data_IF_687887976291
#
_entry.id   IF_687887976291
#
_cell.length_a   1.000
_cell.length_b   1.000
_cell.length_c   1.000
_cell.angle_alpha   90.00
_cell.angle_beta   90.00
_cell.angle_gamma   90.00
#
_symmetry.space_group_name_H-M   'P 1'
#
loop_
_entity.id
_entity.type
_entity.pdbx_description
1 polymer ?
#
# COMPACT_ATOMS: atom_id res chain seq x y z
N UNK A 1 -12.52 16.41 -0.02
CA UNK A 1 -13.17 17.43 0.66
C UNK A 1 -12.33 18.39 0.57
N UNK A 2 -11.05 19.23 0.23
CA UNK A 2 -10.44 19.74 0.65
C UNK A 2 -10.84 20.95 -0.76
N UNK A 3 -11.05 20.54 -1.99
CA UNK A 3 -11.55 21.01 -3.19
C UNK A 3 -13.15 21.56 -3.01
N UNK A 4 -13.84 21.22 -2.33
CA UNK A 4 -15.34 21.42 -1.96
C UNK A 4 -15.12 22.75 -1.36
N UNK A 5 -13.87 23.04 -0.37
CA UNK A 5 -14.05 24.12 0.69
C UNK A 5 -13.37 25.33 -0.03
N UNK A 6 -12.78 24.76 -0.91
CA UNK A 6 -12.16 25.92 -1.29
C UNK A 6 -12.69 26.63 -2.92
N UNK A 7 -13.78 25.51 -3.45
CA UNK A 7 -14.17 26.46 -4.46
C UNK A 7 -13.61 26.12 -5.86
N UNK A 8 -12.40 24.70 -5.46
CA UNK A 8 -11.30 24.25 -7.10
C UNK A 8 -12.04 23.31 -7.68
N UNK A 9 -12.63 23.88 -9.08
CA UNK A 9 -13.06 23.09 -9.99
C UNK A 9 -12.04 22.20 -10.58
N UNK A 10 -12.36 20.89 -10.13
CA UNK A 10 -11.45 20.18 -11.55
C UNK A 10 -10.91 20.49 -12.77
N UNK A 11 -10.00 20.49 -13.83
CA UNK A 11 -9.59 20.39 -14.95
C UNK A 11 -10.50 19.69 -15.55
N UNK A 12 -11.09 20.41 -16.88
CA UNK A 12 -12.22 19.74 -18.23
C UNK A 12 -11.24 18.07 -18.38
N UNK A 13 -11.82 17.41 -17.25
CA UNK A 13 -11.50 15.38 -17.98
C UNK A 13 -12.26 15.25 -19.21
N UNK A 14 -11.75 15.23 -20.02
CA UNK A 14 -12.18 14.56 -21.05
C UNK A 14 -12.17 12.89 -20.96
N UNK A 15 -13.25 12.47 -21.62
CA UNK A 15 -13.53 10.88 -21.42
C UNK A 15 -13.23 10.22 -22.80
N UNK A 16 -12.75 9.73 -23.32
CA UNK A 16 -12.13 8.67 -24.13
C UNK A 16 -11.86 7.24 -23.80
N UNK A 17 -12.23 5.97 -25.15
CA UNK A 17 -11.84 4.73 -25.34
C UNK A 17 -11.34 4.38 -25.88
N UNK A 18 -10.43 3.41 -25.54
CA UNK A 18 -9.09 3.04 -25.87
C UNK A 18 -9.01 1.26 -25.76
N UNK A 19 -8.25 0.84 -26.99
CA UNK A 19 -8.08 -0.66 -26.40
C UNK A 19 -6.62 -1.14 -25.70
N UNK A 20 -6.76 -1.85 -24.73
CA UNK A 20 -5.50 -2.08 -23.40
C UNK A 20 -4.55 -3.15 -24.26
N UNK A 21 -4.88 -3.40 -25.55
CA UNK A 21 -3.88 -4.01 -26.27
C UNK A 21 -3.44 -3.42 -27.53
N UNK A 22 -2.01 -3.74 -28.29
CA UNK A 22 -1.87 -3.25 -29.01
C UNK A 22 -2.96 -3.94 -30.52
N UNK A 23 -2.90 -2.88 -31.49
CA UNK A 23 -3.67 -3.98 -32.72
C UNK A 23 -3.03 -4.70 -33.60
N UNK A 24 -1.08 -4.48 -33.82
CA UNK A 24 -0.59 -5.41 -34.08
C UNK A 24 -0.10 -6.59 -33.70
N UNK A 25 0.24 -6.11 -32.44
CA UNK A 25 0.35 -7.31 -31.37
C UNK A 25 -0.42 -7.16 -30.38
N UNK A 26 -2.00 -8.09 -30.15
CA UNK A 26 -2.61 -8.43 -29.20
C UNK A 26 -2.00 -8.83 -27.85
N UNK A 27 -0.84 -9.69 -28.22
CA UNK A 27 -0.06 -9.86 -26.92
C UNK A 27 0.47 -8.92 -25.74
N UNK A 28 0.80 -7.52 -26.57
CA UNK A 28 1.43 -6.59 -25.66
C UNK A 28 0.15 -5.67 -25.32
N UNK A 29 0.28 -5.24 -23.83
CA UNK A 29 -0.20 -4.08 -23.40
C UNK A 29 0.04 -2.91 -23.84
N UNK A 30 -0.92 -2.01 -23.94
CA UNK A 30 -0.43 -0.98 -24.78
C UNK A 30 -0.67 0.55 -23.52
N UNK A 31 -0.95 0.04 -22.68
CA UNK A 31 -1.62 0.66 -21.20
C UNK A 31 -0.99 0.28 -19.92
N UNK A 32 -0.13 0.67 -19.11
CA UNK A 32 -0.04 0.68 -17.42
C UNK A 32 -1.01 1.30 -16.65
N UNK A 33 -1.16 0.93 -15.65
CA UNK A 33 -2.45 1.22 -14.76
C UNK A 33 -1.13 1.20 -13.44
N UNK A 34 -1.54 2.94 -12.63
CA UNK A 34 -0.35 3.02 -11.85
C UNK A 34 -1.18 4.16 -10.89
N UNK A 35 -0.87 4.00 -9.48
CA UNK A 35 -1.50 4.39 -8.33
C UNK A 35 -0.92 5.83 -8.35
N UNK A 36 -1.26 7.05 -7.90
CA UNK A 36 -0.46 8.44 -7.51
C UNK A 36 -0.56 8.41 -6.48
N UNK A 37 0.71 8.27 -5.58
CA UNK A 37 0.39 7.71 -4.38
C UNK A 37 1.56 9.39 -3.73
N UNK A 38 0.94 10.21 -2.52
CA UNK A 38 2.05 11.02 -1.59
C UNK A 38 3.11 10.32 -0.70
N UNK A 39 4.08 11.52 -0.70
CA UNK A 39 5.29 10.54 0.23
C UNK A 39 5.22 10.26 1.50
N UNK A 40 3.80 10.95 1.83
CA UNK A 40 3.23 10.65 3.68
C UNK A 40 2.59 9.66 3.49
N UNK A 41 2.06 9.47 2.18
CA UNK A 41 0.98 7.62 2.29
C UNK A 41 1.93 6.37 2.26
N UNK A 42 3.40 6.70 1.11
CA UNK A 42 4.45 5.74 1.42
C UNK A 42 4.52 5.33 2.06
N UNK A 43 4.98 6.39 3.40
CA UNK A 43 5.67 6.43 4.28
C UNK A 43 5.16 5.74 5.42
N UNK A 44 3.25 6.15 5.08
CA UNK A 44 2.64 5.11 6.64
C UNK A 44 2.68 3.69 6.02
N UNK A 45 2.83 3.27 4.71
CA UNK A 45 2.32 2.33 4.05
C UNK A 45 3.49 1.28 4.22
N UNK A 46 4.70 2.22 4.35
CA UNK A 46 6.16 1.23 4.92
C UNK A 46 6.19 1.21 6.00
N UNK A 47 5.75 1.63 6.75
CA UNK A 47 5.38 1.82 8.15
C UNK A 47 4.73 0.21 8.82
N UNK A 48 4.03 0.26 8.08
CA UNK A 48 2.48 -0.92 8.12
C UNK A 48 3.27 -1.77 7.78
N UNK A 49 4.13 -2.08 7.07
CA UNK A 49 4.75 -3.04 6.14
C UNK A 49 6.08 -3.39 7.04
N UNK A 50 7.03 -2.77 7.96
CA UNK A 50 7.67 -2.68 8.82
C UNK A 50 6.91 -3.58 10.11
N UNK A 51 6.04 -3.35 10.11
CA UNK A 51 5.53 -3.94 11.36
C UNK A 51 4.90 -5.03 11.56
N UNK A 52 4.43 -5.40 10.29
CA UNK A 52 4.03 -6.84 9.83
C UNK A 52 5.02 -7.76 9.43
N UNK A 53 5.89 -7.22 8.83
CA UNK A 53 7.28 -8.08 8.14
C UNK A 53 8.22 -8.38 9.91
N UNK A 54 8.34 -7.49 10.90
CA UNK A 54 8.70 -7.40 12.07
C UNK A 54 8.18 -8.72 13.03
N UNK A 55 6.77 -8.50 13.52
CA UNK A 55 5.94 -9.38 13.76
C UNK A 55 5.65 -10.98 12.99
N UNK A 56 5.83 -10.96 11.41
CA UNK A 56 6.16 -12.04 11.01
C UNK A 56 7.37 -13.28 11.47
N UNK A 57 8.55 -11.76 11.00
CA UNK A 57 9.59 -12.37 11.27
C UNK A 57 9.62 -12.92 12.67
N UNK A 58 9.16 -12.53 13.74
CA UNK A 58 9.62 -12.89 15.45
C UNK A 58 8.63 -14.08 15.28
N UNK A 59 7.49 -14.54 14.74
CA UNK A 59 6.77 -15.78 14.80
C UNK A 59 7.25 -16.72 13.70
N UNK A 60 8.11 -16.58 13.15
CA UNK A 60 8.20 -18.11 12.16
C UNK A 60 7.95 -19.53 12.37
N UNK A 61 8.16 -19.16 13.79
CA UNK A 61 8.45 -20.82 14.71
C UNK A 61 6.80 -20.94 15.06
N UNK A 62 6.37 -20.03 15.55
CA UNK A 62 4.94 -20.12 16.20
C UNK A 62 3.67 -18.73 15.44
N UNK A 63 3.17 -19.79 14.31
CA UNK A 63 2.28 -18.75 13.72
C UNK A 63 1.42 -18.08 14.30
N UNK A 64 0.92 -19.15 15.02
CA UNK A 64 -0.21 -18.95 15.59
C UNK A 64 -0.40 -17.26 16.51
N UNK A 65 1.00 -17.13 17.25
CA UNK A 65 0.74 -16.19 17.94
C UNK A 65 1.29 -14.91 17.05
N UNK A 66 1.63 -14.76 15.70
CA UNK A 66 1.66 -13.67 14.55
C UNK A 66 0.67 -12.68 14.44
N UNK A 67 -0.63 -13.00 14.64
CA UNK A 67 -2.09 -11.58 14.82
C UNK A 67 -1.74 -11.38 15.88
N UNK A 68 -1.69 -12.03 17.12
CA UNK A 68 -1.73 -11.49 18.20
C UNK A 68 -1.20 -10.43 18.70
N UNK A 69 0.50 -10.87 18.34
CA UNK A 69 1.34 -10.08 18.68
C UNK A 69 1.51 -8.80 17.56
N UNK A 70 1.19 -8.63 15.98
CA UNK A 70 1.18 -7.71 15.11
C UNK A 70 -0.02 -7.09 15.63
N UNK A 71 -1.10 -7.13 16.58
CA UNK A 71 -2.32 -6.71 17.10
C UNK A 71 -1.90 -5.49 18.42
N UNK A 72 -0.69 -6.03 19.19
CA UNK A 72 -0.61 -5.63 19.90
C UNK A 72 1.01 -4.52 19.55
N UNK A 73 1.79 -4.69 18.76
CA UNK A 73 2.57 -3.61 17.88
C UNK A 73 1.30 -2.63 17.09
N UNK A 74 0.92 -2.64 16.43
CA UNK A 74 -0.29 -1.88 16.28
C UNK A 74 -1.11 -0.87 16.80
N UNK A 75 -1.47 -1.55 18.11
CA UNK A 75 -1.73 -0.75 19.27
C UNK A 75 -0.81 0.20 20.18
N UNK A 76 0.21 -0.37 19.78
CA UNK A 76 1.52 0.56 20.19
C UNK A 76 1.58 1.81 19.35
N UNK A 77 1.44 1.67 18.09
CA UNK A 77 1.83 3.04 17.21
C UNK A 77 0.70 3.54 16.84
N UNK A 78 -1.10 2.89 17.20
CA UNK A 78 -1.87 4.04 17.13
C UNK A 78 -1.93 5.10 18.29
N UNK A 79 -1.27 4.84 19.31
CA UNK A 79 -0.84 5.90 20.39
C UNK A 79 -0.41 7.29 19.50
N UNK A 80 0.38 7.17 18.42
CA UNK A 80 1.00 8.25 17.62
C UNK A 80 -0.25 9.15 17.16
N UNK A 81 -0.43 10.60 17.51
CA UNK A 81 -1.98 11.30 17.07
C UNK A 81 -1.73 11.60 15.53
N UNK A 82 -0.20 11.28 15.20
CA UNK A 82 -0.03 11.90 13.65
C UNK A 82 -0.36 10.55 12.57
N UNK A 83 -0.86 9.60 12.88
CA UNK A 83 -0.45 8.46 11.78
C UNK A 83 -2.14 7.93 11.73
N UNK A 84 -2.55 7.37 11.08
CA UNK A 84 -3.81 7.06 10.52
C UNK A 84 -3.69 5.32 10.73
N UNK A 85 -3.87 4.72 11.22
CA UNK A 85 -3.92 3.66 11.83
C UNK A 85 -5.00 2.95 12.48
N UNK A 86 -5.61 1.98 12.48
CA UNK A 86 -6.60 1.71 12.90
C UNK A 86 -6.29 0.28 13.38
N UNK A 87 -6.27 0.28 14.99
CA UNK A 87 -6.05 -0.09 15.67
C UNK A 87 -6.43 -1.94 16.02
N UNK A 88 -8.29 -1.64 15.19
CA UNK A 88 -8.93 -2.73 14.75
C UNK A 88 -8.92 -3.32 13.62
N UNK A 89 -8.21 -4.27 13.35
CA UNK A 89 -8.29 -4.90 11.75
C UNK A 89 -8.45 -6.26 12.15
N UNK A 90 -8.95 -6.68 10.85
CA UNK A 90 -9.33 -7.71 10.76
C UNK A 90 -8.47 -8.66 9.52
N UNK A 91 -7.85 -8.20 8.57
CA UNK A 91 -6.71 -8.29 8.02
C UNK A 91 -6.34 -7.60 7.66
N UNK A 92 -4.92 -7.71 7.05
CA UNK A 92 -3.86 -7.23 6.94
C UNK A 92 -4.47 -5.65 5.93
N UNK A 93 -4.91 -6.03 4.89
CA UNK A 93 -5.74 -4.53 4.05
C UNK A 93 -6.20 -4.00 5.30
N UNK A 94 -6.98 -3.47 5.84
CA UNK A 94 -7.40 -2.91 7.02
C UNK A 94 -6.56 -2.40 7.29
N UNK A 95 -4.46 -2.40 7.64
CA UNK A 95 -3.77 -1.53 8.23
C UNK A 95 -3.35 -0.72 7.16
N UNK A 96 -3.55 -0.90 5.89
CA UNK A 96 -2.92 -0.46 4.63
C UNK A 96 -3.64 0.89 4.40
N UNK A 97 -4.30 1.16 5.06
CA UNK A 97 -4.95 2.78 4.68
C UNK A 97 -6.53 2.59 4.11
N UNK A 98 -7.14 3.79 4.16
CA UNK A 98 -8.35 3.83 3.15
C UNK A 98 -8.07 3.92 1.58
N UNK A 99 -6.90 4.24 1.30
CA UNK A 99 -6.84 4.74 0.10
C UNK A 99 -6.46 3.34 -1.25
N UNK A 100 -5.95 2.27 -0.25
CA UNK A 100 -6.06 0.99 -1.29
C UNK A 100 -7.58 0.23 -0.83
N UNK A 101 -8.70 0.24 -0.13
CA UNK A 101 -9.62 0.02 0.24
C UNK A 101 -10.41 0.29 -0.92
N UNK A 102 -10.26 1.39 -1.77
CA UNK A 102 -11.30 2.04 -2.59
C UNK A 102 -11.03 1.35 -3.81
N UNK A 103 -9.77 1.38 -3.71
CA UNK A 103 -9.21 0.57 -5.50
C UNK A 103 -10.11 -0.67 -5.44
N UNK A 104 -10.26 -0.80 -6.98
CA UNK A 104 -10.90 -2.16 -6.99
C UNK A 104 -9.84 -3.49 -7.52
N UNK A 105 -8.82 -3.60 -7.05
CA UNK A 105 -7.78 -4.17 -6.83
C UNK A 105 -8.18 -4.91 -5.40
N UNK A 106 -7.41 -6.57 -5.50
CA UNK A 106 -7.70 -7.32 -5.21
C UNK A 106 -6.65 -8.40 -4.93
N UNK A 107 -5.76 -8.30 -3.91
CA UNK A 107 -4.28 -8.96 -3.34
C UNK A 107 -5.31 -10.24 -2.33
N UNK A 108 -4.49 -11.05 -2.56
CA UNK A 108 -3.98 -12.14 -0.96
C UNK A 108 -3.56 -11.37 -0.09
N UNK A 109 -2.97 -10.79 0.05
CA UNK A 109 -2.05 -9.90 1.13
C UNK A 109 -3.20 -9.10 1.77
N UNK A 110 -4.11 -8.05 1.19
CA UNK A 110 -4.98 -7.52 1.49
C UNK A 110 -5.64 -8.32 2.43
N UNK A 111 -6.41 -9.54 2.02
CA UNK A 111 -7.45 -10.07 2.55
C UNK A 111 -6.85 -11.20 3.49
N UNK A 112 -5.20 -11.09 3.79
CA UNK A 112 -5.05 -11.92 4.38
C UNK A 112 -5.70 -11.83 6.37
N UNK A 113 -6.33 -12.65 6.87
CA UNK A 113 -6.67 -12.57 7.69
C UNK A 113 -6.26 -13.79 8.75
N UNK A 114 -6.74 -13.84 9.79
CA UNK A 114 -5.66 -14.88 11.11
C UNK A 114 -6.05 -16.36 10.59
N UNK A 115 -7.24 -16.21 10.46
CA UNK A 115 -7.90 -18.12 10.05
C UNK A 115 -6.80 -18.75 8.51
N UNK A 116 -7.28 -17.28 7.58
CA UNK A 116 -6.39 -17.90 6.28
C UNK A 116 -5.08 -18.01 6.83
N UNK A 117 -4.01 -17.20 7.17
CA UNK A 117 -2.99 -17.54 7.70
C UNK A 117 -2.31 -18.92 8.28
N UNK A 118 -3.26 -19.03 9.90
CA UNK A 118 -2.88 -20.25 10.17
C UNK A 118 -3.39 -21.84 9.53
N UNK A 119 -4.44 -21.85 8.25
CA UNK A 119 -5.09 -22.72 7.52
C UNK A 119 -3.93 -22.91 6.51
N UNK A 120 -2.67 -21.67 6.01
CA UNK A 120 -1.82 -22.34 5.16
C UNK A 120 -0.53 -23.26 5.83
N UNK A 121 0.51 -23.43 4.82
CA UNK A 121 1.70 -24.41 5.52
C UNK A 121 2.64 -23.44 5.44
N UNK A 122 3.55 -23.64 6.44
CA UNK A 122 4.80 -23.24 6.49
C UNK A 122 5.45 -22.34 5.45
N UNK A 123 5.55 -23.23 4.62
CA UNK A 123 6.34 -22.36 2.74
C UNK A 123 5.47 -21.46 2.54
N UNK A 124 4.30 -21.40 2.35
CA UNK A 124 3.67 -20.69 2.17
C UNK A 124 3.35 -19.21 2.64
N UNK A 125 3.30 -19.24 3.97
CA UNK A 125 3.54 -18.15 5.04
C UNK A 125 4.81 -17.73 4.98
N UNK A 126 6.16 -18.44 4.61
CA UNK A 126 7.07 -17.79 4.63
C UNK A 126 6.89 -16.91 3.35
N UNK A 127 6.61 -17.42 1.63
CA UNK A 127 6.83 -16.46 0.84
C UNK A 127 5.82 -15.14 0.91
N UNK A 128 4.99 -15.37 1.90
CA UNK A 128 3.95 -13.96 1.72
C UNK A 128 5.22 -12.74 2.48
N UNK A 129 5.58 -13.29 3.86
CA UNK A 129 7.19 -12.85 4.16
C UNK A 129 7.72 -12.13 3.51
N UNK A 130 8.27 -12.85 2.91
CA UNK A 130 9.55 -12.29 1.82
C UNK A 130 8.89 -11.63 0.94
N UNK A 131 7.52 -11.47 0.24
CA UNK A 131 7.38 -10.74 -0.80
C UNK A 131 6.66 -9.43 0.33
N UNK A 132 6.19 -9.39 1.32
CA UNK A 132 5.92 -8.04 2.45
C UNK A 132 7.90 -7.96 2.75
N UNK A 133 8.73 -8.15 2.86
CA UNK A 133 9.65 -7.80 2.89
C UNK A 133 10.68 -7.41 1.66
N UNK A 134 10.16 -7.66 0.50
CA UNK A 134 10.67 -7.07 -0.45
C UNK A 134 10.18 -5.64 -0.80
N UNK A 135 8.37 -5.65 -0.80
CA UNK A 135 8.05 -4.46 -0.95
C UNK A 135 8.24 -4.20 -0.06
N UNK A 136 8.76 -3.67 1.43
CA UNK A 136 9.24 -2.63 2.24
C UNK A 136 10.40 -2.48 1.71
N UNK A 137 11.48 -2.46 1.48
CA UNK A 137 12.66 -2.59 0.83
C UNK A 137 12.34 -1.48 -0.74
N UNK A 138 11.24 -2.17 -1.52
CA UNK A 138 11.12 -1.18 -2.85
C UNK A 138 10.51 0.46 -2.21
N UNK A 139 9.21 0.07 -1.32
CA UNK A 139 9.15 1.38 -1.08
C UNK A 139 9.95 2.40 0.01
N UNK A 140 10.85 1.55 0.39
CA UNK A 140 11.89 2.72 0.96
C UNK A 140 13.06 3.02 0.15
N UNK A 141 13.49 2.53 -0.96
CA UNK A 141 13.84 3.05 -2.04
C UNK A 141 13.03 3.86 -3.09
N UNK A 142 12.12 3.77 -3.28
CA UNK A 142 10.98 5.33 -3.79
C UNK A 142 11.05 6.32 -2.73
N UNK A 143 10.68 6.24 -1.66
CA UNK A 143 11.00 7.24 -0.64
C UNK A 143 12.43 8.31 -0.85
N UNK A 144 13.42 7.20 -0.22
CA UNK A 144 14.57 7.75 -0.72
C UNK A 144 15.39 8.27 -1.74
N UNK A 145 14.44 8.83 -3.03
CA UNK A 145 14.52 8.69 -4.41
C UNK A 145 14.14 10.45 -4.78
N UNK A 146 14.66 11.65 -4.08
CA UNK A 146 13.38 12.93 -4.09
C UNK A 146 13.36 13.48 -5.14
N UNK A 147 14.20 12.74 -6.36
CA UNK A 147 13.93 13.05 -8.42
C UNK A 147 13.12 12.44 -8.47
N UNK A 148 12.32 11.53 -7.64
CA UNK A 148 10.96 10.91 -8.21
C UNK A 148 9.55 11.29 -8.30
N UNK A 149 9.73 12.50 -6.63
CA UNK A 149 8.71 13.02 -6.26
C UNK A 149 8.26 14.09 -7.33
N UNK A 150 7.00 14.60 -7.59
CA UNK A 150 6.57 15.66 -8.25
C UNK A 150 5.38 16.38 -7.31
N UNK A 151 5.59 17.98 -7.55
CA UNK A 151 4.70 18.69 -6.80
C UNK A 151 3.53 18.81 -7.68
N UNK A 152 2.25 18.76 -6.84
CA UNK A 152 1.09 18.71 -7.94
C UNK A 152 0.74 20.48 -7.98
N UNK A 153 1.28 21.11 -7.23
CA UNK A 153 0.78 22.56 -7.11
C UNK A 153 2.30 23.68 -6.18
N UNK A 154 2.46 25.03 -6.53
CA UNK A 154 3.39 25.75 -6.60
C UNK A 154 3.50 26.18 -4.70
N UNK A 155 4.34 25.24 -4.26
CA UNK A 155 5.06 25.40 -2.79
C UNK A 155 3.96 24.42 -1.88
N UNK A 156 3.82 23.15 -2.70
CA UNK A 156 3.19 22.20 -1.94
C UNK A 156 3.99 21.50 -0.83
N UNK A 157 4.21 20.77 0.48
CA UNK A 157 4.94 20.07 1.09
C UNK A 157 5.42 19.22 0.40
N UNK A 158 6.95 18.90 0.97
CA UNK A 158 7.09 17.24 0.46
C UNK A 158 6.75 16.37 0.72
N UNK A 159 5.94 16.16 1.66
CA UNK A 159 5.24 15.04 1.99
C UNK A 159 3.90 14.67 0.99
N UNK A 160 3.68 16.29 0.24
CA UNK A 160 2.74 15.74 -0.28
C UNK A 160 2.69 15.55 -1.89
N UNK A 161 4.49 15.89 -1.88
CA UNK A 161 4.59 15.38 -3.15
C UNK A 161 3.90 14.11 -3.98
N UNK A 162 3.90 14.00 -5.59
CA UNK A 162 3.70 12.46 -5.61
C UNK A 162 4.42 11.45 -6.52
N UNK A 163 4.14 10.35 -6.39
CA UNK A 163 5.04 9.51 -7.56
C UNK A 163 3.75 8.58 -8.10
N UNK A 164 3.92 8.32 -9.01
CA UNK A 164 2.94 7.49 -9.78
C UNK A 164 3.63 6.24 -9.43
N UNK A 165 2.77 5.08 -8.86
CA UNK A 165 3.62 3.73 -8.39
C UNK A 165 2.56 2.46 -9.12
N UNK A 166 3.31 1.65 -9.90
CA UNK A 166 2.71 0.39 -10.86
C UNK A 166 1.61 -0.33 -9.63
N UNK A 167 0.74 -0.39 -10.41
CA UNK A 167 -0.38 -1.98 -9.72
C UNK A 167 0.43 -2.99 -9.42
N UNK A 168 1.33 -3.24 -10.20
CA UNK A 168 1.78 -4.27 -9.55
C UNK A 168 2.98 -4.41 -8.36
N UNK A 169 2.78 -3.16 -8.12
CA UNK A 169 4.16 -2.66 -6.75
C UNK A 169 2.80 -2.60 -5.83
N UNK A 170 2.10 -2.92 -5.54
CA UNK A 170 0.99 -2.72 -4.27
C UNK A 170 0.75 -4.56 -3.80
N UNK A 171 0.71 -4.18 -2.57
CA UNK A 171 1.00 -5.42 -2.04
C UNK A 171 -0.25 -6.59 -2.43
#
# INVERSE_FOLDING_TARGET
YLGRERGAQAPDVFRAWTTDRSFEDPRQASLQVRLLITKNELSDLSDVLRVIVEAGQANRLSPEDFFGQLQSAVANLARDPNRLIDPNFNNLGDLMGEYLRDLPYRSLILDLDEQTWLSMGPGRQLEILDNLEALLHLYEAYHDQPDLWIPLYDGAPEGEHVFPISIDALP
#
